data_IF_906739220114
#
_entry.id   IF_906739220114
#
_cell.length_a   1.000
_cell.length_b   1.000
_cell.length_c   1.000
_cell.angle_alpha   90.00
_cell.angle_beta   90.00
_cell.angle_gamma   90.00
#
_symmetry.space_group_name_H-M   'P 1'
#
loop_
_entity.id
_entity.type
_entity.pdbx_description
1 polymer ?
#
# COMPACT_ATOMS: atom_id res chain seq x y z
N UNK A 1 0.34 19.18 -14.96
CA UNK A 1 1.26 18.23 -13.79
C UNK A 1 0.27 16.94 -13.30
N UNK A 2 1.13 16.04 -13.07
CA UNK A 2 0.56 15.16 -12.22
C UNK A 2 0.81 15.55 -10.60
N UNK A 3 -0.13 15.12 -9.49
CA UNK A 3 -0.12 15.78 -8.40
C UNK A 3 -0.17 14.75 -7.95
N UNK A 4 0.69 13.60 -6.87
CA UNK A 4 0.55 12.96 -5.65
C UNK A 4 0.42 13.46 -4.32
N UNK A 5 -0.58 13.04 -3.82
CA UNK A 5 -0.64 13.44 -2.37
C UNK A 5 -0.74 12.11 -1.26
N UNK A 6 -0.37 12.76 0.32
CA UNK A 6 -0.61 11.69 0.68
C UNK A 6 -1.85 11.88 1.95
N UNK A 7 -2.75 11.15 1.71
CA UNK A 7 -4.03 11.05 2.04
C UNK A 7 -4.58 10.33 3.47
N UNK A 8 -3.23 9.17 3.90
CA UNK A 8 -3.35 8.03 5.27
C UNK A 8 -1.98 7.41 5.29
N UNK A 9 -1.97 7.61 6.26
CA UNK A 9 -1.09 6.67 7.06
C UNK A 9 -2.12 5.39 8.07
N UNK A 10 -1.77 4.28 8.07
CA UNK A 10 -2.17 3.72 8.75
C UNK A 10 -1.08 2.16 8.93
N UNK A 11 -1.73 1.20 9.39
CA UNK A 11 -0.50 0.15 10.34
C UNK A 11 -1.62 -1.18 10.20
N UNK A 12 -0.80 -2.13 9.33
CA UNK A 12 -1.39 -3.47 9.34
C UNK A 12 -0.52 -4.30 10.26
N UNK A 13 -1.00 -5.31 11.16
CA UNK A 13 -0.30 -5.91 12.18
C UNK A 13 -0.32 -7.24 11.02
N UNK A 14 0.73 -8.27 10.73
CA UNK A 14 1.08 -9.35 10.61
C UNK A 14 2.55 -9.82 11.32
N UNK A 15 2.15 -11.19 11.60
CA UNK A 15 3.26 -11.97 12.42
C UNK A 15 4.24 -10.66 13.47
N UNK A 16 3.15 -10.80 14.09
CA UNK A 16 3.46 -9.79 15.69
C UNK A 16 4.38 -8.22 15.59
N UNK A 17 4.36 -7.98 14.27
CA UNK A 17 5.11 -7.12 13.31
C UNK A 17 4.22 -6.16 12.72
N UNK A 18 4.46 -4.97 13.07
CA UNK A 18 3.18 -3.75 12.31
C UNK A 18 3.80 -3.19 11.48
N UNK A 19 3.46 -3.19 10.25
CA UNK A 19 4.23 -2.46 8.79
C UNK A 19 3.40 -0.91 8.39
N UNK A 20 3.79 -0.35 8.55
CA UNK A 20 3.18 1.25 8.12
C UNK A 20 2.80 1.04 6.48
N UNK A 21 1.43 1.56 6.12
CA UNK A 21 0.42 1.41 4.90
C UNK A 21 0.38 3.35 4.96
N UNK A 22 1.15 3.56 3.83
CA UNK A 22 0.82 4.89 3.15
C UNK A 22 -0.22 4.83 2.14
N UNK A 23 -1.06 5.60 1.83
CA UNK A 23 -2.40 5.55 0.46
C UNK A 23 -1.76 7.46 0.51
N UNK A 24 -1.42 7.28 -0.77
CA UNK A 24 -1.68 8.34 -2.10
C UNK A 24 -3.28 8.63 -2.82
N UNK A 25 -3.30 9.67 -2.60
CA UNK A 25 -3.72 9.94 -4.22
C UNK A 25 -3.12 10.88 -5.65
N UNK A 26 -3.24 9.91 -6.51
CA UNK A 26 -2.92 10.52 -7.43
C UNK A 26 -3.69 11.42 -8.77
N UNK A 27 -3.45 12.43 -8.82
CA UNK A 27 -4.42 13.17 -9.82
C UNK A 27 -3.35 13.43 -11.31
N UNK A 28 -3.53 12.25 -12.70
CA UNK A 28 -3.15 12.41 -13.45
C UNK A 28 -3.79 14.19 -14.02
N UNK A 29 -2.58 14.21 -15.34
CA UNK A 29 -2.79 16.22 -16.30
C UNK A 29 -4.46 15.83 -16.57
N UNK A 30 -5.36 14.97 -16.57
CA UNK A 30 -6.64 15.30 -17.50
C UNK A 30 -7.25 15.47 -16.19
N UNK A 31 -7.40 15.39 -14.85
CA UNK A 31 -7.55 15.11 -13.50
C UNK A 31 -8.61 13.97 -12.98
N UNK A 32 -8.35 12.75 -13.27
CA UNK A 32 -8.67 11.26 -13.10
C UNK A 32 -8.03 11.21 -11.75
N UNK A 33 -8.55 10.90 -10.86
CA UNK A 33 -8.41 10.64 -9.64
C UNK A 33 -7.81 8.62 -9.45
N UNK A 34 -6.43 8.33 -9.20
CA UNK A 34 -6.57 7.27 -8.94
C UNK A 34 -5.86 7.47 -7.47
N UNK A 35 -5.75 5.96 -6.71
CA UNK A 35 -4.59 5.89 -5.40
C UNK A 35 -3.99 4.60 -5.33
N UNK A 36 -3.35 4.96 -4.65
CA UNK A 36 -1.64 3.83 -4.23
C UNK A 36 -1.75 3.73 -3.05
N UNK A 37 -1.16 2.41 -2.81
CA UNK A 37 -0.71 2.68 -1.42
C UNK A 37 0.59 1.63 -1.48
N UNK A 38 1.12 1.77 -0.02
CA UNK A 38 2.74 1.36 -0.13
C UNK A 38 2.86 0.74 1.26
N UNK A 39 3.84 0.11 1.67
CA UNK A 39 4.85 -0.68 2.20
C UNK A 39 6.05 -1.27 2.27
N UNK A 40 6.69 -0.34 2.72
CA UNK A 40 8.25 -0.35 3.04
C UNK A 40 8.70 -1.38 4.07
N UNK A 41 9.18 -2.58 3.33
CA UNK A 41 9.95 -3.48 3.83
C UNK A 41 11.65 -3.33 4.37
N UNK A 42 11.88 -2.43 3.22
CA UNK A 42 13.08 -2.02 3.08
C UNK A 42 13.68 -0.92 2.63
N UNK A 43 15.04 -0.40 2.89
CA UNK A 43 15.35 0.79 1.33
C UNK A 43 14.96 0.67 0.05
N UNK A 44 15.17 -0.06 -0.72
CA UNK A 44 14.71 -0.94 -1.69
C UNK A 44 13.38 -1.68 -1.99
N UNK A 45 12.64 -2.25 -0.77
CA UNK A 45 11.60 -3.48 -0.71
C UNK A 45 10.44 -2.60 -0.39
N UNK A 46 9.63 -2.57 -1.38
CA UNK A 46 8.35 -1.72 -1.22
C UNK A 46 7.33 -2.97 -1.99
N UNK A 47 5.87 -3.08 -1.25
CA UNK A 47 4.52 -3.78 -1.74
C UNK A 47 3.76 -2.46 -2.42
N UNK A 48 3.52 -2.30 -3.33
CA UNK A 48 2.96 -1.21 -3.94
C UNK A 48 1.29 -1.78 -4.52
N UNK A 49 0.21 -1.51 -4.40
CA UNK A 49 -0.92 -1.75 -4.79
C UNK A 49 -1.97 -0.48 -5.09
N UNK A 50 -2.54 -0.54 -6.25
CA UNK A 50 -3.41 0.70 -7.09
C UNK A 50 -4.53 0.28 -7.19
N UNK A 51 -5.46 1.34 -7.07
CA UNK A 51 -6.87 1.43 -7.54
C UNK A 51 -7.31 2.91 -8.02
N UNK A 52 -8.58 2.79 -8.46
CA UNK A 52 -9.38 3.89 -8.96
C UNK A 52 -10.39 4.64 -8.10
N UNK A 53 -10.77 3.40 -6.85
CA UNK A 53 -11.60 4.04 -5.52
C UNK A 53 -10.84 3.32 -4.79
N UNK A 54 -11.05 4.39 -3.31
CA UNK A 54 -9.98 4.25 -2.33
C UNK A 54 -10.90 3.25 -1.58
N UNK A 55 -12.11 2.74 -1.20
CA UNK A 55 -12.29 2.04 -0.44
C UNK A 55 -12.40 0.68 -0.78
N UNK A 56 -12.20 0.19 -2.40
CA UNK A 56 -12.13 -0.94 -3.55
C UNK A 56 -10.72 -1.36 -2.56
N UNK A 57 -9.14 -0.32 -2.76
CA UNK A 57 -8.02 -0.46 -2.63
C UNK A 57 -7.81 -0.56 -0.89
N UNK A 58 -8.87 -0.15 0.06
CA UNK A 58 -8.49 -0.23 1.54
C UNK A 58 -8.95 -1.63 1.96
N UNK A 59 -10.32 -2.36 0.99
CA UNK A 59 -10.73 -3.71 1.33
C UNK A 59 -9.72 -4.53 1.00
N UNK A 60 -8.78 -4.41 -0.36
CA UNK A 60 -7.63 -4.77 -1.21
C UNK A 60 -6.58 -5.19 0.23
N UNK A 61 -6.13 -4.08 0.79
CA UNK A 61 -4.89 -3.75 1.73
C UNK A 61 -5.23 -4.86 3.08
N UNK A 62 -6.52 -4.65 3.35
CA UNK A 62 -7.19 -5.57 4.54
C UNK A 62 -6.26 -6.97 3.77
N UNK A 63 -7.22 -7.46 3.13
CA UNK A 63 -6.51 -8.99 2.30
C UNK A 63 -5.24 -9.40 1.84
N UNK A 64 -4.59 -8.39 0.58
CA UNK A 64 -3.48 -8.71 0.00
C UNK A 64 -2.55 -8.84 0.84
N UNK A 65 -2.58 -7.75 1.50
CA UNK A 65 -1.03 -7.10 2.29
C UNK A 65 -0.66 -8.07 3.58
N UNK A 66 -1.67 -8.76 4.69
CA UNK A 66 -1.51 -9.94 5.48
C UNK A 66 -0.92 -11.24 4.84
N UNK A 67 -1.44 -11.58 3.22
CA UNK A 67 -1.25 -12.71 2.85
C UNK A 67 0.48 -12.36 2.30
N UNK A 68 0.46 -10.97 1.33
CA UNK A 68 1.74 -10.61 0.76
C UNK A 68 2.99 -11.20 1.67
N UNK A 69 2.76 -10.24 3.04
CA UNK A 69 3.51 -10.25 4.16
C UNK A 69 3.87 -11.72 4.41
N UNK A 70 3.44 -12.36 4.96
CA UNK A 70 3.34 -13.72 5.20
C UNK A 70 4.08 -14.89 4.50
N UNK A 71 3.56 -14.70 2.92
CA UNK A 71 3.94 -15.40 2.06
C UNK A 71 5.60 -15.10 2.23
N UNK A 72 5.93 -13.91 1.95
CA UNK A 72 7.40 -13.09 2.07
C UNK A 72 8.03 -13.71 3.66
N UNK A 73 7.46 -13.60 4.45
CA UNK A 73 7.88 -13.83 5.75
C UNK A 73 8.97 -15.47 5.71
N UNK A 74 7.84 -16.66 5.09
CA UNK A 74 7.94 -18.11 4.95
C UNK A 74 9.59 -17.84 3.66
N UNK A 75 8.83 -17.10 2.94
CA UNK A 75 10.15 -17.24 1.88
C UNK A 75 11.44 -16.53 2.39
N UNK A 76 11.55 -15.51 3.55
CA UNK A 76 12.92 -15.16 4.38
C UNK A 76 13.34 -13.82 3.53
N UNK A 77 12.33 -13.07 3.78
CA UNK A 77 12.56 -12.00 2.43
C UNK A 77 11.78 -10.88 3.22
N UNK A 78 11.83 -10.59 4.56
CA UNK A 78 11.22 -9.77 5.73
C UNK A 78 12.33 -9.68 6.60
#
# INVERSE_FOLDING_TARGET
>A
MSTIALKKVTSICCNESNYEVRVFQNTNWEGKVSYSSEVALGPHDKIILDDRNIDRLEIRLRQIFPATLYSRAIAGMT
#
